data_IF_068362490232
#
_entry.id   IF_068362490232
#
_cell.length_a   1.000
_cell.length_b   1.000
_cell.length_c   1.000
_cell.angle_alpha   90.00
_cell.angle_beta   90.00
_cell.angle_gamma   90.00
#
_symmetry.space_group_name_H-M   'P 1'
#
loop_
_entity.id
_entity.type
_entity.pdbx_description
1 polymer ?
#
# COMPACT_ATOMS: atom_id res chain seq x y z
N UNK A 1 11.09 -12.32 2.37
CA UNK A 1 10.49 -11.10 2.88
C UNK A 1 8.73 -11.42 3.11
N UNK A 2 7.94 -11.20 4.17
CA UNK A 2 6.44 -11.28 4.11
C UNK A 2 6.53 -9.92 4.59
N UNK A 3 5.08 -9.86 4.14
CA UNK A 3 4.01 -8.13 4.31
C UNK A 3 2.99 -8.63 4.42
N UNK A 4 2.05 -7.51 5.67
CA UNK A 4 0.89 -7.46 5.34
C UNK A 4 0.12 -7.44 4.41
N UNK A 5 -0.83 -7.70 4.21
CA UNK A 5 -1.59 -7.56 2.73
C UNK A 5 -3.03 -7.78 3.12
N UNK A 6 -3.41 -6.67 2.80
CA UNK A 6 -5.31 -6.76 2.97
C UNK A 6 -5.54 -5.48 1.96
N UNK A 7 -7.29 -5.26 2.15
CA UNK A 7 -7.69 -4.42 1.26
C UNK A 7 -9.10 -4.06 1.60
N UNK A 8 -9.10 -2.63 2.05
CA UNK A 8 -10.12 -2.09 2.05
C UNK A 8 -11.23 -1.09 2.06
N UNK A 9 -12.31 -0.67 2.42
CA UNK A 9 -13.33 0.44 1.66
C UNK A 9 -13.19 1.35 2.69
N UNK A 10 -13.27 1.15 3.65
CA UNK A 10 -13.53 1.63 4.96
C UNK A 10 -12.83 2.78 5.66
N UNK A 11 -11.64 1.89 6.09
CA UNK A 11 -10.44 2.60 7.15
C UNK A 11 -9.12 1.82 6.91
N UNK A 12 -7.84 2.40 7.17
CA UNK A 12 -7.08 1.65 7.29
C UNK A 12 -6.75 1.00 8.10
N UNK A 13 -7.42 1.61 9.75
CA UNK A 13 -7.62 0.30 10.51
C UNK A 13 -8.66 -0.80 10.18
N UNK A 14 -9.55 -0.91 9.83
CA UNK A 14 -10.04 -2.11 8.96
C UNK A 14 -9.39 -2.56 8.27
N UNK A 15 -8.26 -2.78 7.37
CA UNK A 15 -7.50 -3.10 6.80
C UNK A 15 -6.39 -3.63 7.40
N UNK A 16 -6.01 -3.39 8.36
CA UNK A 16 -5.05 -3.80 9.77
C UNK A 16 -5.57 -4.67 9.92
N UNK A 17 -7.05 -4.57 10.88
CA UNK A 17 -7.57 -5.91 11.42
C UNK A 17 -7.36 -7.39 10.65
N UNK A 18 -7.91 -7.19 9.46
CA UNK A 18 -7.72 -8.22 8.36
C UNK A 18 -6.43 -7.78 7.28
N UNK A 19 -5.33 -7.82 7.92
CA UNK A 19 -4.18 -8.41 7.29
C UNK A 19 -3.62 -9.70 7.91
N UNK A 20 -3.70 -10.25 6.38
CA UNK A 20 -2.58 -11.76 6.14
C UNK A 20 -1.49 -11.44 5.58
N UNK A 21 -0.53 -12.12 6.08
CA UNK A 21 1.12 -12.26 6.15
C UNK A 21 1.25 -12.95 4.84
N UNK A 22 1.34 -11.89 3.69
CA UNK A 22 1.39 -12.57 1.55
C UNK A 22 3.23 -12.44 2.06
N UNK A 23 3.72 -13.58 1.23
CA UNK A 23 5.09 -14.21 1.42
C UNK A 23 5.19 -13.17 -0.05
N UNK A 24 6.26 -12.20 -0.23
CA UNK A 24 7.00 -11.56 -1.15
C UNK A 24 7.72 -12.41 -2.28
N UNK A 25 7.26 -12.36 -3.40
CA UNK A 25 7.73 -13.33 -4.48
C UNK A 25 9.04 -12.20 -5.67
N UNK A 26 9.23 -10.70 -5.02
CA UNK A 26 9.74 -10.17 -6.00
C UNK A 26 11.66 -10.31 -5.38
N UNK A 27 12.63 -10.76 -5.87
CA UNK A 27 13.80 -10.66 -5.71
C UNK A 27 14.60 -9.43 -6.51
N UNK A 28 15.57 -8.83 -6.29
CA UNK A 28 15.91 -8.98 -5.16
C UNK A 28 15.73 -7.24 -3.94
N UNK A 29 14.26 -6.86 -4.40
CA UNK A 29 13.91 -5.72 -3.58
C UNK A 29 12.49 -5.65 -3.64
N UNK A 30 11.95 -6.37 -3.04
CA UNK A 30 10.23 -6.60 -2.77
C UNK A 30 10.21 -5.59 -1.18
N UNK A 31 9.09 -4.79 -0.98
CA UNK A 31 8.89 -3.66 -0.18
C UNK A 31 8.03 -3.71 0.55
N UNK A 32 7.30 -3.89 1.54
CA UNK A 32 5.81 -3.42 1.69
C UNK A 32 5.46 -2.46 1.50
N UNK A 33 4.49 -2.45 1.07
CA UNK A 33 3.13 -1.00 0.55
C UNK A 33 1.82 -1.01 1.67
N UNK A 34 1.64 0.66 1.70
CA UNK A 34 0.71 1.00 2.38
C UNK A 34 0.12 1.85 0.83
N UNK A 35 -1.33 1.80 0.47
CA UNK A 35 -1.82 3.06 -0.25
C UNK A 35 -3.27 2.99 0.30
N UNK A 36 -3.59 4.62 0.40
CA UNK A 36 -4.99 5.21 0.52
C UNK A 36 -4.90 5.58 -0.84
N UNK A 37 -6.16 5.54 -1.76
CA UNK A 37 -6.76 6.26 -2.88
C UNK A 37 -7.95 6.56 -3.03
N UNK A 38 -8.65 7.49 -3.48
CA UNK A 38 -9.29 7.78 -4.15
C UNK A 38 -9.68 7.30 -5.33
N UNK A 39 -10.97 6.44 -5.72
CA UNK A 39 -11.35 5.92 -7.02
C UNK A 39 -12.10 7.14 -7.42
N UNK A 40 -12.11 6.99 -8.71
CA UNK A 40 -13.03 7.87 -9.59
C UNK A 40 -14.51 7.90 -9.20
N UNK A 41 -15.09 7.46 -8.20
CA UNK A 41 -16.54 7.24 -7.50
C UNK A 41 -15.98 8.14 -6.06
N UNK A 42 -16.49 9.11 -5.70
CA UNK A 42 -16.23 10.22 -5.08
C UNK A 42 -16.64 9.92 -3.76
N UNK A 43 -17.16 8.58 -2.87
CA UNK A 43 -17.65 8.84 -1.82
C UNK A 43 -16.99 7.97 -1.02
N UNK A 44 -15.72 7.10 -1.20
CA UNK A 44 -14.96 6.46 -0.09
C UNK A 44 -13.63 6.04 -1.04
N UNK A 45 -12.50 6.07 0.13
CA UNK A 45 -11.25 6.01 0.16
C UNK A 45 -10.96 3.98 -0.05
N UNK A 46 -9.91 3.75 -0.70
CA UNK A 46 -9.83 2.65 -0.84
C UNK A 46 -8.33 2.45 0.02
N UNK A 47 -8.14 1.43 1.02
CA UNK A 47 -6.71 1.22 1.52
C UNK A 47 -5.83 0.22 0.97
N UNK A 48 -5.01 -0.04 0.56
CA UNK A 48 -4.29 -1.77 0.69
C UNK A 48 -3.23 -1.32 1.02
N UNK A 49 -2.41 -2.99 1.48
CA UNK A 49 -0.87 -3.40 1.72
C UNK A 49 -0.99 -4.60 1.05
N UNK A 50 0.73 -4.53 0.74
CA UNK A 50 0.75 -5.39 0.31
C UNK A 50 2.69 -5.81 -0.39
N UNK A 51 2.98 -7.04 -1.22
CA UNK A 51 4.50 -6.85 -1.43
C UNK A 51 4.30 -5.70 -2.62
N UNK A 52 5.38 -5.01 -3.19
CA UNK A 52 5.51 -4.14 -4.11
C UNK A 52 7.30 -4.82 -4.57
N UNK A 53 7.34 -4.16 -6.00
CA UNK A 53 8.77 -4.60 -6.54
C UNK A 53 9.13 -3.19 -5.88
N UNK A 54 10.46 -2.81 -7.01
CA UNK A 54 10.75 -1.39 -6.79
C UNK A 54 10.01 -0.60 -8.14
N UNK A 55 9.77 -1.31 -8.98
CA UNK A 55 9.24 -0.67 -10.66
C UNK A 55 7.98 -0.11 -10.37
N UNK A 56 7.16 -1.22 -9.28
CA UNK A 56 5.90 -1.28 -8.92
C UNK A 56 5.35 0.19 -7.49
N UNK A 57 6.85 0.31 -7.17
CA UNK A 57 6.76 1.41 -6.16
C UNK A 57 6.66 2.44 -6.80
N UNK A 58 7.99 2.58 -7.77
CA UNK A 58 8.31 3.77 -8.54
C UNK A 58 6.57 4.30 -9.39
N UNK A 59 5.97 3.54 -9.80
CA UNK A 59 4.75 3.65 -10.85
C UNK A 59 3.39 3.72 -9.88
N UNK A 60 3.30 3.18 -8.36
CA UNK A 60 2.18 4.12 -7.09
C UNK A 60 2.72 5.26 -6.71
N UNK A 61 3.69 5.52 -6.96
CA UNK A 61 4.50 6.98 -6.04
C UNK A 61 4.18 7.86 -7.29
N UNK A 62 4.49 7.74 -8.94
CA UNK A 62 4.48 8.62 -9.70
C UNK A 62 2.94 8.49 -9.74
N UNK A 63 2.36 7.76 -9.54
CA UNK A 63 0.39 7.81 -10.11
C UNK A 63 -0.17 8.73 -8.85
N UNK A 64 0.21 8.33 -7.79
CA UNK A 64 -0.02 9.22 -6.50
C UNK A 64 0.43 10.82 -6.42
N UNK A 65 1.38 10.87 -7.37
CA UNK A 65 2.51 12.54 -7.25
C UNK A 65 1.01 13.03 -8.54
N UNK A 66 0.79 12.24 -9.47
CA UNK A 66 0.12 13.31 -10.70
C UNK A 66 -1.35 12.87 -10.10
N UNK A 67 -2.24 12.34 -8.91
CA UNK A 67 -3.05 12.42 -8.72
C UNK A 67 -3.64 13.70 -7.90
N UNK A 68 -4.52 14.07 -8.18
CA UNK A 68 -5.41 15.23 -7.86
C UNK A 68 -6.17 15.14 -6.24
N UNK A 69 -6.79 13.56 -6.61
CA UNK A 69 -7.69 12.80 -5.15
C UNK A 69 -6.81 12.31 -4.25
N UNK A 70 -5.91 13.10 -3.44
CA UNK A 70 -5.58 12.70 -2.11
C UNK A 70 -4.98 11.24 -2.00
N UNK A 71 -4.19 10.85 -3.17
CA UNK A 71 -3.58 9.50 -3.30
C UNK A 71 -2.74 9.80 -2.41
N UNK A 72 -2.48 8.85 -1.07
CA UNK A 72 -1.00 8.59 -0.24
C UNK A 72 -0.30 6.80 -0.46
N UNK A 73 0.65 7.08 -0.68
CA UNK A 73 1.48 6.12 -0.47
C UNK A 73 3.00 5.76 0.40
N UNK A 74 2.48 4.42 1.01
CA UNK A 74 3.83 4.70 2.19
C UNK A 74 4.47 2.87 1.84
N UNK A 75 5.83 3.26 2.75
CA UNK A 75 6.41 1.87 2.25
C UNK A 75 7.21 1.50 3.04
N UNK A 76 7.88 0.61 2.98
CA UNK A 76 9.37 -0.01 4.20
C UNK A 76 10.00 -1.25 3.63
N UNK A 77 11.03 -1.49 3.66
CA UNK A 77 12.11 -2.28 3.09
C UNK A 77 12.36 -3.34 4.30
N UNK A 78 11.76 -3.99 5.68
CA UNK A 78 11.98 -4.59 6.30
C UNK A 78 11.06 -5.96 6.00
N UNK A 79 11.46 -6.99 6.94
CA UNK A 79 10.50 -7.67 6.69
C UNK A 79 9.15 -7.99 7.97
N UNK A 80 8.15 -8.20 7.67
CA UNK A 80 7.10 -7.93 8.84
C UNK A 80 7.01 -6.76 8.93
N UNK A 81 7.55 -5.79 7.96
CA UNK A 81 7.31 -4.10 8.60
C UNK A 81 5.55 -3.97 8.76
N UNK A 82 5.50 -2.76 9.16
CA UNK A 82 4.13 -2.09 9.20
C UNK A 82 4.00 -0.65 8.39
N UNK A 83 4.51 -0.56 7.04
CA UNK A 83 4.41 0.95 6.18
C UNK A 83 2.88 1.53 6.68
N UNK A 84 3.61 2.21 6.83
CA UNK A 84 2.75 4.18 7.12
C UNK A 84 3.02 5.39 6.03
N UNK A 85 1.51 5.31 6.32
CA UNK A 85 1.11 7.01 5.06
C UNK A 85 1.84 8.07 5.70
N UNK A 86 2.54 8.58 5.17
CA UNK A 86 3.08 9.96 5.74
C UNK A 86 2.46 10.65 5.63
N UNK A 87 2.63 12.10 6.81
CA UNK A 87 1.68 12.88 6.92
C UNK A 87 2.00 14.04 6.58
#
# INVERSE_FOLDING_TARGET
>A
MGCPSCQSTTSLEDCDENAEMEKCFYPPQARCFVTKAKPENPDQYYYSRGCASEETYQDLTSHCADDANDCQVGFCLESDCLASLGN
#
